data_IF_291583350146
#
_entry.id   IF_291583350146
#
_cell.length_a   1.000
_cell.length_b   1.000
_cell.length_c   1.000
_cell.angle_alpha   90.00
_cell.angle_beta   90.00
_cell.angle_gamma   90.00
#
_symmetry.space_group_name_H-M   'P 1'
#
loop_
_entity.id
_entity.type
_entity.pdbx_description
1 polymer ?
#
# COMPACT_ATOMS: atom_id res chain seq x y z
N UNK A 1 -3.21 -31.19 11.52
CA UNK A 1 -3.56 -30.06 11.85
C UNK A 1 -4.27 -29.43 10.46
N UNK A 2 -5.40 -28.92 10.67
CA UNK A 2 -6.65 -28.32 9.58
C UNK A 2 -6.11 -26.75 9.70
N UNK A 3 -5.35 -26.05 8.58
CA UNK A 3 -4.93 -24.25 8.74
C UNK A 3 -6.86 -24.73 8.05
N UNK A 4 -7.80 -23.72 8.85
CA UNK A 4 -8.53 -22.76 7.42
C UNK A 4 -8.57 -21.47 7.59
N UNK A 5 -8.17 -21.37 6.03
CA UNK A 5 -8.05 -20.21 5.30
C UNK A 5 -8.84 -19.41 5.59
N UNK A 6 -9.02 -18.38 6.80
CA UNK A 6 -10.44 -17.27 7.26
C UNK A 6 -9.78 -16.72 5.52
N UNK A 7 -11.16 -16.91 5.24
CA UNK A 7 -11.94 -16.06 3.84
C UNK A 7 -12.49 -14.45 3.92
N UNK A 8 -11.84 -13.30 3.75
CA UNK A 8 -12.16 -12.44 3.73
C UNK A 8 -13.45 -12.61 3.28
N UNK A 9 -14.20 -11.57 4.17
CA UNK A 9 -15.78 -11.26 4.06
C UNK A 9 -15.86 -10.39 3.53
N UNK A 10 -15.52 -9.62 3.20
CA UNK A 10 -15.58 -8.97 1.32
C UNK A 10 -14.30 -8.49 0.79
N UNK A 11 -14.70 -9.30 -0.56
CA UNK A 11 -14.13 -9.51 -1.33
C UNK A 11 -13.30 -8.12 -1.96
N UNK A 12 -12.12 -8.42 -2.49
CA UNK A 12 -11.45 -6.94 -2.81
C UNK A 12 -12.20 -6.43 -4.31
N UNK A 13 -12.20 -5.27 -3.97
CA UNK A 13 -13.38 -4.92 -5.93
C UNK A 13 -11.86 -3.65 -5.90
N UNK A 14 -11.32 -3.78 -6.60
CA UNK A 14 -9.91 -2.83 -7.14
C UNK A 14 -8.71 -3.09 -6.76
N UNK A 15 -7.90 -1.88 -6.94
CA UNK A 15 -6.69 -2.27 -6.67
C UNK A 15 -6.71 -1.78 -5.46
N UNK A 16 -6.53 -2.89 -5.10
CA UNK A 16 -7.35 -2.86 -3.29
C UNK A 16 -6.27 -2.39 -2.15
N UNK A 17 -6.65 -1.80 -1.13
CA UNK A 17 -5.72 -1.38 -0.25
C UNK A 17 -5.99 -2.37 1.01
N UNK A 18 -5.41 -3.87 0.88
CA UNK A 18 -5.51 -4.68 1.83
C UNK A 18 -6.21 -4.91 2.85
N UNK A 19 -7.40 -5.30 2.00
CA UNK A 19 -9.20 -5.60 3.16
C UNK A 19 -8.74 -7.05 4.26
N UNK A 20 -8.76 -7.10 5.02
CA UNK A 20 -8.35 -7.98 6.34
C UNK A 20 -10.05 -8.43 6.79
N UNK A 21 -10.22 -9.21 7.55
CA UNK A 21 -11.41 -9.61 8.09
C UNK A 21 -12.38 -8.83 9.22
N UNK A 22 -12.98 -8.06 8.79
CA UNK A 22 -13.47 -6.75 10.26
C UNK A 22 -12.79 -5.72 9.96
N UNK A 23 -12.30 -5.48 8.89
CA UNK A 23 -11.89 -4.02 8.62
C UNK A 23 -12.93 -3.10 8.42
N UNK A 24 -13.16 -2.09 8.74
CA UNK A 24 -14.27 -1.12 8.69
C UNK A 24 -14.41 -0.83 6.73
N UNK A 25 -15.52 -0.70 6.01
CA UNK A 25 -15.33 -0.29 5.26
C UNK A 25 -14.78 0.80 4.74
N UNK A 26 -13.22 0.94 3.59
CA UNK A 26 -12.42 1.86 3.25
C UNK A 26 -13.11 2.59 2.38
N UNK A 27 -13.98 3.79 2.89
CA UNK A 27 -14.55 5.10 2.18
C UNK A 27 -13.59 5.11 1.32
N UNK A 28 -14.38 5.26 -0.48
CA UNK A 28 -13.70 5.11 -1.55
C UNK A 28 -13.04 6.27 -1.65
N UNK A 29 -11.91 6.37 -1.42
CA UNK A 29 -11.17 7.79 -1.57
C UNK A 29 -10.93 8.13 -2.56
N UNK A 30 -10.97 9.51 -2.85
CA UNK A 30 -10.56 10.52 -3.39
C UNK A 30 -9.88 10.31 -4.68
N UNK A 31 -9.45 10.08 -5.54
CA UNK A 31 -7.98 9.82 -6.47
C UNK A 31 -6.68 10.79 -5.34
N UNK A 32 -6.92 11.86 -4.76
CA UNK A 32 -5.77 12.77 -4.73
C UNK A 32 -5.74 11.98 -3.19
N UNK A 33 -6.59 11.82 -2.45
CA UNK A 33 -6.39 11.10 -1.22
C UNK A 33 -5.52 9.22 -0.91
N UNK A 34 -6.70 8.38 -2.36
CA UNK A 34 -5.75 7.53 -2.20
C UNK A 34 -4.36 7.57 -3.12
N UNK A 35 -4.24 8.39 -4.10
CA UNK A 35 -2.55 9.17 -4.28
C UNK A 35 -1.29 9.76 -2.71
N UNK A 36 -2.17 10.36 -2.10
CA UNK A 36 -1.44 10.51 -0.49
C UNK A 36 -0.93 9.39 0.27
N UNK A 37 -2.25 8.83 0.48
CA UNK A 37 -2.05 6.73 0.66
C UNK A 37 -0.91 6.04 -0.02
N UNK A 38 -0.67 6.22 -1.17
CA UNK A 38 0.52 5.36 -1.67
C UNK A 38 1.88 5.83 -1.30
N UNK A 39 1.97 7.43 -1.63
CA UNK A 39 3.46 7.75 -0.75
C UNK A 39 3.57 7.36 0.32
N UNK A 40 2.39 7.59 1.19
CA UNK A 40 2.92 7.46 2.82
C UNK A 40 3.16 6.07 3.11
N UNK A 41 2.24 4.96 2.36
CA UNK A 41 2.59 3.59 1.90
C UNK A 41 4.23 3.39 1.48
N UNK A 42 4.77 3.99 0.64
CA UNK A 42 5.99 4.57 0.01
C UNK A 42 7.21 4.97 1.20
N UNK A 43 6.79 5.81 1.69
CA UNK A 43 7.70 6.26 2.48
C UNK A 43 7.35 4.74 4.03
N UNK A 44 6.43 4.46 4.61
CA UNK A 44 6.46 3.42 5.34
C UNK A 44 7.28 2.02 5.26
N UNK A 45 7.67 1.50 4.15
CA UNK A 45 8.10 0.81 3.05
C UNK A 45 9.62 1.13 3.22
N UNK A 46 9.82 2.20 3.03
CA UNK A 46 11.61 3.01 3.10
C UNK A 46 12.02 3.29 4.68
N UNK A 47 11.46 3.13 5.60
CA UNK A 47 11.37 3.71 6.50
C UNK A 47 11.43 1.95 7.43
N UNK A 48 11.10 0.79 7.26
CA UNK A 48 11.15 -0.35 7.28
C UNK A 48 11.72 -1.24 7.41
N UNK A 49 12.40 -0.77 5.74
CA UNK A 49 13.54 -1.44 4.68
C UNK A 49 14.84 -1.17 5.74
N UNK A 50 15.28 0.15 6.16
CA UNK A 50 16.29 0.74 6.79
C UNK A 50 16.18 0.34 8.23
N UNK A 51 15.28 0.20 8.92
CA UNK A 51 14.99 -0.60 10.21
C UNK A 51 15.61 -1.88 10.02
N UNK A 52 15.00 -2.67 9.04
CA UNK A 52 15.51 -3.64 8.67
C UNK A 52 16.85 -4.02 8.54
N UNK A 53 17.49 -3.38 7.70
CA UNK A 53 18.85 -3.53 6.98
C UNK A 53 19.86 -2.78 8.58
N UNK A 54 19.86 -2.03 9.55
CA UNK A 54 20.22 -1.78 10.95
C UNK A 54 19.84 -3.25 11.89
N UNK A 55 19.24 -3.63 11.90
CA UNK A 55 18.45 -5.26 12.18
C UNK A 55 19.95 -6.16 11.58
N UNK A 56 20.45 -6.30 10.49
CA UNK A 56 21.21 -6.95 10.01
C UNK A 56 20.24 -7.96 9.06
N UNK A 57 19.04 -7.78 8.83
CA UNK A 57 17.97 -9.16 8.40
C UNK A 57 18.05 -8.31 6.81
N UNK A 58 18.47 -8.82 6.03
CA UNK A 58 19.14 -8.01 4.58
C UNK A 58 18.08 -8.21 3.64
N UNK A 59 17.74 -9.65 3.45
CA UNK A 59 16.58 -10.18 2.43
C UNK A 59 15.18 -9.49 2.91
N UNK A 60 15.25 -9.33 4.18
CA UNK A 60 13.94 -8.30 4.74
C UNK A 60 13.66 -6.98 3.96
N UNK A 61 14.77 -6.69 4.37
CA UNK A 61 15.47 -4.88 4.19
C UNK A 61 14.94 -4.87 2.68
N UNK A 62 15.81 -5.70 1.84
CA UNK A 62 15.34 -5.51 0.54
C UNK A 62 14.45 -5.91 0.25
N UNK A 63 13.45 -6.89 0.29
CA UNK A 63 11.76 -6.99 0.13
C UNK A 63 11.09 -5.41 0.30
N UNK A 64 11.29 -5.10 1.53
CA UNK A 64 10.55 -3.14 2.01
C UNK A 64 11.57 -2.53 1.05
N UNK A 65 12.72 -2.43 0.67
CA UNK A 65 13.17 -1.23 -0.21
C UNK A 65 12.57 -1.52 -1.65
N UNK A 66 13.09 -2.58 -2.42
CA UNK A 66 12.15 -3.13 -3.55
C UNK A 66 11.09 -2.60 -3.37
N UNK A 67 10.36 -3.04 -2.65
CA UNK A 67 8.53 -2.69 -2.43
C UNK A 67 8.00 -0.69 -2.59
N UNK A 68 8.99 -0.40 -2.05
CA UNK A 68 8.58 1.25 -1.75
C UNK A 68 8.84 1.93 -3.34
N UNK A 69 9.46 1.91 -4.33
CA UNK A 69 9.33 2.55 -5.53
C UNK A 69 8.22 1.90 -6.23
N UNK A 70 7.88 0.61 -5.93
CA UNK A 70 6.31 0.08 -6.86
C UNK A 70 5.33 1.05 -6.51
N UNK A 71 5.32 1.07 -5.09
CA UNK A 71 4.38 2.06 -4.58
C UNK A 71 4.01 3.23 -4.87
N UNK A 72 5.03 3.97 -4.94
CA UNK A 72 5.76 5.29 -6.19
C UNK A 72 4.93 5.52 -7.05
N UNK A 73 5.38 4.18 -8.24
CA UNK A 73 5.27 4.46 -9.70
C UNK A 73 3.73 3.98 -9.53
N UNK A 74 2.64 3.36 -8.79
CA UNK A 74 1.24 3.37 -8.33
C UNK A 74 0.84 4.83 -8.35
N UNK A 75 0.96 5.47 -7.65
CA UNK A 75 1.02 7.12 -7.26
C UNK A 75 1.17 7.60 -8.33
N UNK A 76 2.26 7.37 -8.81
CA UNK A 76 2.70 8.25 -10.16
C UNK A 76 1.35 8.56 -11.42
N UNK A 77 1.13 6.74 -11.68
CA UNK A 77 0.18 6.65 -12.41
C UNK A 77 -1.13 6.83 -12.42
N UNK A 78 -1.49 6.65 -11.40
CA UNK A 78 -2.89 7.31 -10.59
C UNK A 78 -2.84 8.61 -11.31
N UNK A 79 -2.05 9.41 -10.36
CA UNK A 79 -1.99 10.94 -11.09
C UNK A 79 -2.26 11.28 -12.20
N UNK A 80 -1.57 10.35 -13.89
CA UNK A 80 -1.40 10.19 -14.69
C UNK A 80 -2.91 10.15 -15.08
N UNK A 81 -3.19 8.77 -14.79
CA UNK A 81 -4.70 8.40 -15.71
C UNK A 81 -6.01 9.34 -14.78
N UNK A 82 -6.29 10.18 -13.71
CA UNK A 82 -6.88 10.80 -12.77
C UNK A 82 -7.09 12.08 -12.93
N UNK A 83 -6.45 12.71 -13.80
CA UNK A 83 -5.90 14.15 -13.48
C UNK A 83 -6.32 14.64 -12.06
N UNK A 84 -5.46 15.06 -11.40
CA UNK A 84 -6.62 15.78 -10.24
C UNK A 84 -6.71 16.77 -10.31
N UNK A 85 -7.82 17.13 -10.45
CA UNK A 85 -8.41 18.58 -10.22
C UNK A 85 -7.31 19.60 -9.61
N UNK A 86 -7.61 20.64 -10.20
CA UNK A 86 -6.17 21.91 -9.07
C UNK A 86 -6.97 22.10 -7.53
N UNK A 87 -5.92 22.40 -6.81
CA UNK A 87 -6.04 22.60 -5.38
C UNK A 87 -7.00 23.72 -5.47
N UNK A 88 -7.78 23.78 -4.62
CA UNK A 88 -8.59 25.56 -4.33
C UNK A 88 -7.62 26.66 -3.68
#
# INVERSE_FOLDING_TARGET
>A
MFIAIAHPAVEPKGPDAVAVPGSPAIAELSPRAFHARLLENAALRRMRGLERRRQRRLDDADYWLHAAPIAVKKAMALREDRSFAPLP
#
